data_IF_483543153707
#
_entry.id   IF_483543153707
#
_cell.length_a   1.000
_cell.length_b   1.000
_cell.length_c   1.000
_cell.angle_alpha   90.00
_cell.angle_beta   90.00
_cell.angle_gamma   90.00
#
_symmetry.space_group_name_H-M   'P 1'
#
loop_
_entity.id
_entity.type
_entity.pdbx_description
1 polymer ?
#
# COMPACT_ATOMS: atom_id res chain seq x y z
N UNK A 1 -23.03 2.81 -47.89
CA UNK A 1 -22.33 3.48 -46.60
C UNK A 1 -22.73 3.16 -45.05
N UNK A 2 -21.67 2.36 -44.09
CA UNK A 2 -22.01 2.10 -43.46
C UNK A 2 -21.47 3.03 -42.50
N UNK A 3 -22.07 4.20 -41.55
CA UNK A 3 -21.39 4.72 -40.74
C UNK A 3 -21.04 4.12 -39.58
N UNK A 4 -19.49 3.53 -39.68
CA UNK A 4 -18.68 3.34 -38.23
C UNK A 4 -19.12 4.25 -37.27
N UNK A 5 -19.79 4.59 -36.49
CA UNK A 5 -20.27 5.11 -35.63
C UNK A 5 -18.55 4.73 -34.61
N UNK A 6 -17.72 5.50 -34.64
CA UNK A 6 -16.03 5.31 -34.12
C UNK A 6 -16.74 5.42 -32.57
N UNK A 7 -15.84 4.30 -31.66
CA UNK A 7 -16.14 4.67 -29.99
C UNK A 7 -15.90 5.82 -29.60
N UNK A 8 -17.34 6.98 -28.83
CA UNK A 8 -16.68 7.84 -28.15
C UNK A 8 -15.70 7.74 -26.99
N UNK A 9 -14.63 7.85 -27.54
CA UNK A 9 -13.15 7.63 -26.61
C UNK A 9 -13.19 9.10 -25.83
N UNK A 10 -14.32 9.15 -24.61
CA UNK A 10 -14.41 9.83 -23.32
C UNK A 10 -12.90 10.65 -23.60
N UNK A 11 -12.74 11.77 -24.35
CA UNK A 11 -11.09 12.21 -24.08
C UNK A 11 -10.87 12.64 -22.69
N UNK A 12 -11.42 13.50 -21.99
CA UNK A 12 -11.52 13.91 -20.95
C UNK A 12 -12.04 12.87 -20.23
N UNK A 13 -12.11 11.43 -19.76
CA UNK A 13 -11.70 10.47 -18.73
C UNK A 13 -10.91 10.08 -18.90
N UNK A 14 -9.78 10.14 -20.32
CA UNK A 14 -8.59 9.91 -20.46
C UNK A 14 -7.49 10.69 -19.84
N UNK A 15 -7.73 12.15 -19.87
CA UNK A 15 -6.64 12.67 -19.63
C UNK A 15 -6.70 13.53 -18.22
N UNK A 16 -8.77 13.13 -17.42
CA UNK A 16 -8.60 13.16 -16.25
C UNK A 16 -7.56 11.80 -15.45
N UNK A 17 -7.73 10.41 -15.87
CA UNK A 17 -6.67 9.58 -15.74
C UNK A 17 -5.58 9.22 -15.28
N UNK A 18 -4.86 9.96 -16.68
CA UNK A 18 -3.46 10.60 -16.77
C UNK A 18 -2.85 11.72 -15.53
N UNK A 19 -3.83 12.30 -15.78
CA UNK A 19 -3.38 13.77 -14.76
C UNK A 19 -3.75 13.45 -13.65
N UNK A 20 -4.46 12.56 -13.05
CA UNK A 20 -4.06 11.86 -11.55
C UNK A 20 -3.31 10.89 -11.30
N UNK A 21 -3.10 9.75 -12.76
CA UNK A 21 -1.49 8.96 -12.57
C UNK A 21 -0.43 10.00 -12.25
N UNK A 22 -0.34 10.58 -12.94
CA UNK A 22 1.11 11.50 -12.95
C UNK A 22 1.29 12.41 -11.97
N UNK A 23 0.10 13.14 -11.30
CA UNK A 23 -0.51 13.55 -9.76
C UNK A 23 0.78 12.94 -9.21
N UNK A 24 -0.30 11.60 -8.92
CA UNK A 24 0.21 10.50 -7.70
C UNK A 24 1.29 10.47 -7.88
N UNK A 25 1.96 9.80 -8.68
CA UNK A 25 3.55 9.57 -8.96
C UNK A 25 4.54 10.57 -8.57
N UNK A 26 3.92 12.23 -8.93
CA UNK A 26 4.79 13.26 -9.07
C UNK A 26 4.95 13.53 -7.51
N UNK A 27 3.84 13.81 -6.87
CA UNK A 27 3.38 13.23 -5.86
C UNK A 27 3.85 12.62 -4.64
N UNK A 28 3.58 11.50 -4.99
CA UNK A 28 4.24 10.36 -4.02
C UNK A 28 5.76 10.42 -3.95
N UNK A 29 6.72 10.78 -5.47
CA UNK A 29 7.97 10.98 -5.13
C UNK A 29 8.38 11.81 -5.02
N UNK A 30 8.15 13.01 -4.64
CA UNK A 30 8.21 14.02 -3.59
C UNK A 30 8.06 13.85 -2.27
N UNK A 31 7.05 12.75 -1.68
CA UNK A 31 6.57 12.72 -0.35
C UNK A 31 7.49 11.77 0.09
N UNK A 32 8.28 10.87 -0.81
CA UNK A 32 8.83 9.36 -0.55
C UNK A 32 8.95 9.27 0.88
N UNK A 33 9.75 9.78 1.57
CA UNK A 33 10.40 10.02 3.20
C UNK A 33 9.18 10.22 4.12
N UNK A 34 8.24 10.61 3.75
CA UNK A 34 6.77 10.92 4.87
C UNK A 34 5.92 9.90 4.49
N UNK A 35 4.79 10.05 3.89
CA UNK A 35 3.59 9.71 3.41
C UNK A 35 3.35 9.36 1.78
N UNK A 36 4.40 9.68 1.13
CA UNK A 36 4.58 9.61 -0.66
C UNK A 36 4.50 8.11 -1.18
N UNK A 37 4.79 6.95 -0.17
CA UNK A 37 5.05 6.13 -0.66
C UNK A 37 3.64 5.26 -1.43
N UNK A 38 2.54 5.44 -0.58
CA UNK A 38 1.42 4.35 -1.01
C UNK A 38 0.81 5.62 -2.38
N UNK A 39 0.65 6.54 -2.08
CA UNK A 39 0.53 7.32 -3.47
C UNK A 39 1.21 6.93 -4.92
N UNK A 40 2.53 6.54 -4.47
CA UNK A 40 3.53 6.64 -5.45
C UNK A 40 3.36 4.85 -6.30
N UNK A 41 3.09 3.79 -5.10
CA UNK A 41 2.13 2.55 -5.14
C UNK A 41 1.00 2.76 -6.26
N UNK A 42 0.31 3.70 -6.25
CA UNK A 42 -1.22 3.64 -6.37
C UNK A 42 -1.26 4.21 -7.62
N UNK A 43 -0.43 5.51 -7.94
CA UNK A 43 0.34 5.94 -9.11
C UNK A 43 0.51 4.76 -10.04
N UNK A 44 1.45 4.36 -10.10
CA UNK A 44 2.15 3.26 -10.52
C UNK A 44 1.39 2.25 -10.85
N UNK A 45 0.44 1.66 -10.36
CA UNK A 45 -0.45 0.15 -10.30
C UNK A 45 -1.37 1.32 -11.30
N UNK A 46 -2.13 2.32 -11.19
CA UNK A 46 -2.64 2.84 -11.87
C UNK A 46 -2.05 2.69 -13.32
N UNK A 47 -0.98 3.43 -13.76
CA UNK A 47 0.07 3.45 -15.10
C UNK A 47 0.09 1.80 -15.51
N UNK A 48 0.36 0.89 -14.76
CA UNK A 48 0.38 -0.33 -15.29
C UNK A 48 -1.17 -1.14 -15.30
N UNK A 49 -1.96 -0.91 -14.58
CA UNK A 49 -3.15 -1.22 -15.42
C UNK A 49 -3.81 -0.44 -16.45
N UNK A 50 -3.31 0.41 -17.10
CA UNK A 50 -3.66 1.74 -18.28
C UNK A 50 -4.32 0.76 -19.69
N UNK A 51 -4.01 -0.30 -19.57
CA UNK A 51 -4.50 -0.93 -20.90
C UNK A 51 -5.88 -1.42 -20.71
N UNK A 52 -6.17 -1.65 -19.11
CA UNK A 52 -7.32 -2.61 -19.03
C UNK A 52 -8.17 -1.50 -18.14
N UNK A 53 -7.82 0.20 -18.27
CA UNK A 53 -8.61 0.93 -17.71
C UNK A 53 -10.03 1.16 -18.03
N UNK A 54 -10.51 0.41 -18.95
CA UNK A 54 -12.41 0.41 -19.28
C UNK A 54 -12.35 -0.63 -18.78
N UNK A 55 -12.03 -1.60 -18.09
CA UNK A 55 -12.25 -2.61 -17.62
C UNK A 55 -12.65 -2.24 -16.07
N UNK A 56 -13.58 -1.75 -15.06
CA UNK A 56 -13.57 -1.93 -13.37
C UNK A 56 -13.45 -3.21 -12.62
N UNK A 57 -13.36 -4.18 -13.53
CA UNK A 57 -13.15 -5.32 -13.48
C UNK A 57 -11.75 -5.57 -12.69
N UNK A 58 -10.98 -4.74 -13.69
CA UNK A 58 -9.14 -5.32 -13.41
C UNK A 58 -8.90 -4.22 -12.55
N UNK A 59 -9.06 -2.88 -12.88
CA UNK A 59 -8.86 -1.73 -11.92
C UNK A 59 -9.32 -1.56 -10.46
N UNK A 60 -10.34 -2.30 -10.00
CA UNK A 60 -10.47 -1.66 -8.56
C UNK A 60 -10.11 -3.05 -7.94
N UNK A 61 -9.63 -4.12 -8.33
CA UNK A 61 -8.94 -5.27 -7.25
C UNK A 61 -7.12 -4.97 -7.46
N UNK A 62 -6.72 -4.32 -8.56
CA UNK A 62 -5.47 -3.34 -8.46
C UNK A 62 -5.47 -2.80 -7.24
N UNK A 63 -6.43 -1.64 -7.21
CA UNK A 63 -6.45 -1.01 -6.89
C UNK A 63 -6.60 -1.11 -4.67
N UNK A 64 -7.56 -2.06 -4.97
CA UNK A 64 -8.04 -2.37 -3.80
C UNK A 64 -6.19 -3.32 -3.06
N UNK A 65 -5.92 -3.67 -4.03
CA UNK A 65 -4.38 -5.10 -3.30
C UNK A 65 -3.51 -3.68 -2.90
N UNK A 66 -3.50 -2.67 -3.60
CA UNK A 66 -2.18 -1.50 -3.55
C UNK A 66 -2.68 -1.08 -1.88
N UNK A 67 -3.90 -0.91 -1.97
CA UNK A 67 -4.32 -0.56 -0.40
C UNK A 67 -4.37 -1.30 0.54
N UNK A 68 -4.54 -2.04 0.50
CA UNK A 68 -4.69 -3.79 1.28
C UNK A 68 -3.16 -4.36 1.83
N UNK A 69 -2.26 -3.85 0.55
CA UNK A 69 -0.98 -3.94 0.92
C UNK A 69 -0.22 -3.12 1.93
N UNK A 70 -0.99 -1.95 1.64
CA UNK A 70 -0.22 -0.66 2.46
C UNK A 70 -0.55 -0.91 3.62
N UNK A 71 -1.86 -1.22 3.83
CA UNK A 71 -2.92 -0.94 5.41
C UNK A 71 -1.79 -2.11 6.26
N UNK A 72 -1.84 -3.39 5.59
CA UNK A 72 -1.04 -4.67 6.05
C UNK A 72 0.59 -4.34 6.18
N UNK A 73 1.45 -3.67 5.88
CA UNK A 73 2.52 -3.31 6.07
C UNK A 73 2.43 -1.93 7.22
N UNK A 74 1.65 -1.09 7.36
CA UNK A 74 1.37 -0.09 8.06
C UNK A 74 0.95 -1.05 9.72
N UNK A 75 0.21 -1.91 9.30
CA UNK A 75 -0.37 -3.12 11.19
C UNK A 75 0.74 -3.56 11.61
N UNK A 76 2.06 -4.21 10.40
CA UNK A 76 2.96 -4.79 11.27
C UNK A 76 4.31 -4.28 11.17
N UNK A 77 4.61 -3.17 10.23
CA UNK A 77 5.39 -2.19 10.14
C UNK A 77 5.92 -1.61 11.61
N UNK A 78 6.83 -1.88 12.51
CA UNK A 78 7.70 -0.95 13.88
C UNK A 78 7.12 -0.13 13.80
N UNK A 79 6.39 1.36 13.65
CA UNK A 79 6.18 2.63 13.05
C UNK A 79 6.39 3.39 14.21
N UNK A 80 6.95 3.28 15.66
CA UNK A 80 7.17 3.97 16.26
C UNK A 80 8.32 3.10 17.12
N UNK A 81 9.86 4.07 17.54
CA UNK A 81 10.98 3.45 18.20
C UNK A 81 10.97 4.39 19.43
N UNK A 82 10.97 3.94 20.93
CA UNK A 82 11.65 4.52 22.05
C UNK A 82 12.91 4.04 22.06
N UNK A 83 13.74 5.36 22.09
CA UNK A 83 15.23 4.44 23.16
C UNK A 83 15.13 4.85 24.65
N UNK A 84 15.48 4.33 25.05
CA UNK A 84 16.07 5.03 26.22
C UNK A 84 17.15 4.40 26.91
N UNK A 85 17.95 5.38 27.73
CA UNK A 85 19.36 5.57 28.09
C UNK A 85 19.72 4.62 29.65
N UNK A 86 19.62 3.09 30.05
CA UNK A 86 19.76 3.28 31.12
C UNK A 86 21.80 3.18 31.48
N UNK A 87 21.66 4.13 33.17
CA UNK A 87 22.72 4.51 33.14
C UNK A 87 23.14 3.01 34.27
N UNK A 88 24.27 2.68 33.92
CA UNK A 88 24.26 1.43 35.36
C UNK A 88 25.24 1.69 36.41
N UNK A 89 24.24 2.00 37.50
CA UNK A 89 25.15 2.42 38.65
C UNK A 89 25.67 1.73 39.32
N UNK A 90 26.29 0.49 38.68
CA UNK A 90 27.54 0.18 39.41
C UNK A 90 29.36 -0.24 39.00
N UNK A 91 29.56 0.92 39.20
CA UNK A 91 31.58 0.86 38.86
C UNK A 91 31.95 0.91 37.36
N UNK A 92 30.81 0.91 36.67
CA UNK A 92 31.30 1.40 34.74
C UNK A 92 30.54 2.19 34.11
N UNK A 93 31.25 3.60 33.40
CA UNK A 93 30.46 4.34 32.41
C UNK A 93 29.68 3.88 31.65
N UNK A 94 29.40 2.72 31.46
CA UNK A 94 28.37 2.21 30.06
C UNK A 94 27.14 2.49 30.18
N UNK A 95 26.67 3.54 29.52
CA UNK A 95 25.00 3.73 29.54
C UNK A 95 24.58 2.97 28.46
N UNK A 96 24.02 1.50 28.78
CA UNK A 96 23.57 0.71 27.78
C UNK A 96 21.87 1.10 26.99
N UNK A 97 22.59 1.98 25.82
CA UNK A 97 20.85 2.21 24.77
C UNK A 97 20.44 0.96 25.12
N UNK A 98 19.13 1.30 25.44
CA UNK A 98 18.09 0.13 24.95
C UNK A 98 16.92 0.95 23.74
N UNK A 99 16.34 0.08 22.73
CA UNK A 99 15.59 0.57 22.30
C UNK A 99 14.16 -0.07 22.06
N UNK A 100 13.49 0.34 21.61
CA UNK A 100 11.78 -0.25 21.31
C UNK A 100 11.25 0.33 20.92
N UNK A 101 11.13 -1.13 19.92
CA UNK A 101 10.19 -0.63 18.59
C UNK A 101 8.85 -1.25 18.63
N UNK A 102 7.55 -0.65 18.88
CA UNK A 102 6.28 -0.75 18.43
C UNK A 102 5.43 -0.85 17.47
N UNK A 103 4.90 -1.79 17.27
CA UNK A 103 3.58 -1.82 16.00
C UNK A 103 2.50 -1.30 16.56
N UNK A 104 1.37 -0.95 15.39
CA UNK A 104 0.00 -0.99 16.00
C UNK A 104 -0.79 -1.84 16.68
N UNK A 105 -0.22 -3.61 16.30
CA UNK A 105 -0.59 -4.68 17.08
C UNK A 105 -0.05 -4.62 18.55
N UNK A 106 0.94 -3.72 18.62
CA UNK A 106 1.26 -4.00 20.43
C UNK A 106 2.19 -5.07 20.57
N UNK A 107 3.09 -5.24 19.43
CA UNK A 107 4.02 -5.81 19.29
C UNK A 107 5.34 -5.54 19.24
N UNK A 108 6.48 -5.68 20.45
CA UNK A 108 7.17 -5.20 21.22
C UNK A 108 8.40 -5.52 20.76
N UNK A 109 9.11 -4.90 19.95
CA UNK A 109 10.27 -5.38 19.17
C UNK A 109 11.85 -4.53 19.98
N UNK A 110 12.25 -5.19 21.17
CA UNK A 110 13.41 -4.88 22.29
C UNK A 110 14.91 -5.46 21.57
N UNK A 111 15.97 -4.16 21.93
CA UNK A 111 16.85 -4.66 21.59
C UNK A 111 17.93 -3.56 21.89
N UNK A 112 19.56 -3.60 22.60
CA UNK A 112 20.28 -2.94 23.03
C UNK A 112 21.04 -2.25 21.84
N UNK A 113 21.54 -0.88 21.98
CA UNK A 113 22.51 -0.15 20.89
C UNK A 113 21.46 0.63 19.99
N UNK A 114 22.11 0.43 18.60
CA UNK A 114 21.14 0.98 17.37
C UNK A 114 20.14 -0.08 17.38
N UNK A 115 19.51 -1.01 17.71
CA UNK A 115 18.94 -1.97 17.43
C UNK A 115 17.73 -1.72 16.15
N UNK A 116 17.86 -2.19 15.13
CA UNK A 116 16.67 -1.99 13.92
C UNK A 116 16.16 -3.42 13.49
N UNK A 117 14.79 -3.33 14.02
CA UNK A 117 13.97 -4.26 13.91
C UNK A 117 13.79 -5.10 11.90
N UNK A 118 13.39 -6.16 11.74
CA UNK A 118 13.35 -6.80 10.73
C UNK A 118 12.23 -6.29 10.01
N UNK A 119 12.42 -5.29 9.09
CA UNK A 119 10.85 -5.32 7.96
C UNK A 119 10.21 -6.62 7.11
N UNK A 120 11.15 -7.68 7.24
CA UNK A 120 10.71 -9.00 6.68
C UNK A 120 9.28 -9.42 7.02
N UNK A 121 9.05 -9.33 8.38
CA UNK A 121 7.29 -9.51 8.66
C UNK A 121 6.22 -8.67 8.25
N UNK A 122 6.75 -7.37 8.44
CA UNK A 122 5.45 -6.28 7.69
C UNK A 122 5.36 -6.47 6.10
N UNK A 123 6.65 -6.97 5.53
CA UNK A 123 6.49 -7.14 3.63
C UNK A 123 5.83 -8.39 3.91
N UNK A 124 5.82 -9.50 4.61
CA UNK A 124 4.84 -11.02 4.09
C UNK A 124 3.40 -10.58 4.38
N UNK A 125 3.38 -10.23 5.66
CA UNK A 125 2.20 -9.35 5.79
C UNK A 125 0.89 -8.26 5.37
N UNK A 126 2.14 -7.62 4.25
CA UNK A 126 1.46 -6.47 3.51
C UNK A 126 1.02 -7.87 2.25
N UNK A 127 1.87 -8.20 2.03
CA UNK A 127 2.31 -9.10 0.66
C UNK A 127 0.95 -10.30 0.67
N UNK A 128 0.61 -10.64 1.98
CA UNK A 128 -0.71 -11.61 2.50
C UNK A 128 -2.01 -10.92 2.31
N UNK A 129 -2.10 -9.46 2.62
CA UNK A 129 -3.10 -8.75 3.11
C UNK A 129 -3.54 -8.43 1.62
N UNK A 130 -1.96 -8.11 0.54
CA UNK A 130 -2.54 -6.98 -0.99
C UNK A 130 -3.32 -8.50 -1.68
N UNK A 131 -2.67 -9.61 -1.56
CA UNK A 131 -3.45 -10.47 -2.34
C UNK A 131 -4.51 -11.28 -1.86
N UNK A 132 -4.74 -11.42 -0.99
CA UNK A 132 -6.61 -11.43 0.06
C UNK A 132 -7.77 -10.31 -0.20
N UNK A 133 -6.69 -9.15 -0.51
CA UNK A 133 -7.82 -8.04 -1.53
C UNK A 133 -8.18 -8.08 -2.47
N UNK A 134 -6.90 -9.00 -3.79
CA UNK A 134 -7.49 -8.66 -4.95
C UNK A 134 -7.56 -10.08 -4.69
N UNK A 135 -8.25 -10.81 -4.41
CA UNK A 135 -8.99 -12.14 -4.56
C UNK A 135 -10.36 -11.82 -4.00
N UNK A 136 -10.27 -11.21 -2.64
CA UNK A 136 -11.84 -10.88 -2.27
C UNK A 136 -12.66 -9.97 -3.16
N UNK A 137 -12.10 -8.71 -3.83
CA UNK A 137 -12.26 -7.96 -4.97
C UNK A 137 -13.22 -8.71 -6.00
N UNK A 138 -12.03 -9.78 -6.38
CA UNK A 138 -12.55 -10.60 -7.33
C UNK A 138 -13.51 -11.33 -7.48
N UNK A 139 -13.68 -12.48 -6.26
CA UNK A 139 -14.80 -13.07 -5.23
C UNK A 139 -16.26 -11.95 -5.53
N UNK A 140 -16.48 -10.83 -5.01
CA UNK A 140 -16.90 -9.73 -4.46
C UNK A 140 -17.33 -9.64 -6.50
N UNK A 141 -16.96 -8.94 -7.31
CA UNK A 141 -17.45 -8.77 -8.26
C UNK A 141 -18.01 -9.94 -9.39
N UNK A 142 -17.37 -10.97 -9.10
CA UNK A 142 -18.45 -12.14 -9.88
C UNK A 142 -19.27 -12.39 -9.20
N UNK A 143 -19.65 -12.72 -8.14
CA UNK A 143 -20.64 -12.66 -7.35
C UNK A 143 -21.78 -11.81 -7.65
N UNK A 144 -21.43 -10.21 -7.88
CA UNK A 144 -22.50 -9.71 -8.30
C UNK A 144 -22.57 -9.63 -10.15
N UNK A 145 -22.29 -10.63 -10.97
CA UNK A 145 -22.42 -10.66 -12.34
C UNK A 145 -23.65 -11.65 -12.10
N UNK A 146 -23.18 -12.65 -11.31
CA UNK A 146 -24.18 -14.17 -10.97
C UNK A 146 -25.25 -13.52 -10.46
N UNK A 147 -25.58 -12.83 -9.80
CA UNK A 147 -26.81 -12.18 -9.40
C UNK A 147 -27.63 -11.53 -10.14
N UNK A 148 -27.28 -10.66 -11.19
CA UNK A 148 -27.68 -9.21 -12.56
C UNK A 148 -27.76 -10.36 -13.46
N UNK A 149 -27.05 -11.46 -13.68
CA UNK A 149 -27.68 -12.68 -14.50
C UNK A 149 -29.37 -12.99 -14.43
N UNK A 150 -29.96 -13.24 -13.35
CA UNK A 150 -30.65 -14.26 -12.90
C UNK A 150 -31.98 -12.88 -12.31
N UNK A 151 -32.10 -11.86 -12.71
CA UNK A 151 -32.86 -10.96 -12.51
C UNK A 151 -33.02 -10.33 -13.77
#
# INVERSE_FOLDING_TARGET
MMERSAPRRNPLGTTAYWALAVLLVGFGYLALFSIGAPFLLTGAAMMVVSPWRSRPEVLWPALVGVWAFVLGYLLVAPLACTSTGIAVTTGSPLSVSHTTCTNILGIDYSGTGTYNPSLVPALLAAAAAGSAGILLARFLLGRRRATRRSA
#
